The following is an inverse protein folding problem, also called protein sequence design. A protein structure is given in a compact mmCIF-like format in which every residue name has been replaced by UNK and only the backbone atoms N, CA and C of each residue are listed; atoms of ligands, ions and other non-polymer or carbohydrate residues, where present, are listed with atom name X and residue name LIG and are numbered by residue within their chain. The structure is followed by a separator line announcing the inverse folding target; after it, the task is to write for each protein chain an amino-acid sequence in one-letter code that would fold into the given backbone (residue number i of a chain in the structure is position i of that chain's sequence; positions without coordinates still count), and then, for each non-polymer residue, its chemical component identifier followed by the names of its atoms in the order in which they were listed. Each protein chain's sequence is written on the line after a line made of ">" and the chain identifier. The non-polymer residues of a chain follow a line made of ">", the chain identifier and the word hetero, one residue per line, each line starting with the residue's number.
data_IF_060011340363
#
_entry.id   IF_060011340363
#
_cell.length_a   1.000
_cell.length_b   1.000
_cell.length_c   1.000
_cell.angle_alpha   90.00
_cell.angle_beta   90.00
_cell.angle_gamma   90.00
#
_symmetry.space_group_name_H-M   'P 1'
#
loop_
_entity.id
_entity.type
_entity.pdbx_description
1 polymer ?
#
# COMPACT_ATOMS: atom_id res chain seq x y z
N UNK A 1 11.51 -10.69 -14.95
CA UNK A 1 10.29 -10.30 -13.98
C UNK A 1 9.12 -10.03 -15.58
N UNK A 2 8.47 -10.39 -15.68
CA UNK A 2 7.15 -10.28 -16.65
C UNK A 2 6.11 -9.02 -15.89
N UNK A 3 5.95 -7.81 -16.90
CA UNK A 3 5.97 -6.64 -16.78
C UNK A 3 4.93 -6.54 -17.92
N UNK A 4 3.82 -6.29 -17.44
CA UNK A 4 2.87 -6.10 -18.02
C UNK A 4 1.85 -4.15 -18.13
N UNK A 5 0.99 -3.67 -18.88
CA UNK A 5 0.88 -2.69 -19.14
C UNK A 5 -0.40 -2.05 -17.64
N UNK A 6 -0.51 -1.19 -17.19
CA UNK A 6 -1.43 -1.22 -15.88
C UNK A 6 -2.50 -1.20 -16.56
N UNK A 7 -3.64 -2.01 -15.68
CA UNK A 7 -5.24 -1.86 -15.94
C UNK A 7 -5.50 -0.18 -15.48
N UNK A 8 -6.73 -0.12 -16.05
CA UNK A 8 -7.71 0.93 -16.38
C UNK A 8 -7.91 2.06 -14.29
N UNK A 9 -7.88 0.91 -13.65
CA UNK A 9 -8.65 1.06 -12.36
C UNK A 9 -6.68 0.90 -10.92
N UNK A 10 -5.84 0.41 -11.61
CA UNK A 10 -4.80 0.67 -10.77
C UNK A 10 -3.92 1.95 -11.13
N UNK A 11 -4.33 2.07 -12.40
CA UNK A 11 -3.86 3.42 -13.29
C UNK A 11 -4.90 5.01 -12.31
N UNK A 12 -6.04 4.60 -11.94
CA UNK A 12 -7.15 5.85 -11.22
C UNK A 12 -6.76 5.53 -10.28
N UNK A 13 -6.53 4.53 -9.12
CA UNK A 13 -5.91 4.07 -7.95
C UNK A 13 -4.53 5.13 -7.76
N UNK A 14 -3.51 4.49 -8.34
CA UNK A 14 -2.43 5.55 -7.74
C UNK A 14 -2.44 7.30 -8.36
N UNK A 15 -3.46 7.25 -9.73
CA UNK A 15 -3.65 9.11 -9.77
C UNK A 15 -4.61 9.66 -8.64
N UNK A 16 -5.66 9.13 -8.34
CA UNK A 16 -6.78 9.83 -7.61
C UNK A 16 -6.49 9.46 -6.48
N UNK A 17 -6.06 8.36 -5.92
CA UNK A 17 -6.36 7.75 -4.63
C UNK A 17 -4.84 8.15 -3.83
N UNK A 18 -3.55 7.65 -4.49
CA UNK A 18 -2.38 7.85 -4.17
C UNK A 18 -1.47 9.67 -4.40
N UNK A 19 -2.31 10.14 -5.15
CA UNK A 19 -1.74 11.27 -5.88
C UNK A 19 -0.65 11.42 -6.74
N UNK A 20 -0.28 10.56 -6.92
CA UNK A 20 0.49 10.44 -8.25
C UNK A 20 0.40 11.15 -9.75
N UNK A 21 1.15 12.21 -9.98
CA UNK A 21 1.40 12.80 -11.25
C UNK A 21 2.43 11.90 -12.15
N UNK A 22 2.54 10.90 -11.82
CA UNK A 22 3.39 9.82 -12.98
C UNK A 22 2.90 9.93 -14.06
N UNK A 23 3.66 9.99 -15.35
CA UNK A 23 3.62 10.36 -16.47
C UNK A 23 2.95 8.90 -17.27
N UNK A 24 2.19 8.66 -18.04
CA UNK A 24 1.59 7.86 -18.71
C UNK A 24 2.28 6.03 -18.74
N UNK A 25 3.29 7.13 -19.24
CA UNK A 25 4.57 5.76 -19.77
C UNK A 25 5.46 5.32 -18.69
N UNK A 26 4.81 5.45 -17.45
CA UNK A 26 5.28 4.67 -16.35
C UNK A 26 4.56 3.77 -16.20
N UNK A 27 3.49 3.56 -16.25
CA UNK A 27 2.30 2.76 -16.37
C UNK A 27 2.54 1.74 -17.36
N UNK A 28 3.14 1.93 -18.67
CA UNK A 28 3.05 0.54 -19.78
C UNK A 28 3.87 -0.46 -18.99
N UNK A 29 4.79 -0.37 -17.72
CA UNK A 29 5.41 -1.42 -16.85
C UNK A 29 4.76 -1.74 -15.39
N UNK A 30 4.26 -2.65 -15.53
CA UNK A 30 3.73 -2.74 -14.22
C UNK A 30 4.33 -4.36 -13.72
N UNK A 31 4.73 -4.38 -12.59
CA UNK A 31 5.24 -5.90 -11.88
C UNK A 31 4.30 -5.40 -10.87
N UNK A 32 3.77 -6.74 -10.72
CA UNK A 32 2.46 -6.95 -10.37
C UNK A 32 2.72 -8.52 -9.11
N UNK A 33 3.70 -8.72 -9.10
CA UNK A 33 3.70 -9.55 -8.33
C UNK A 33 4.83 -9.72 -6.82
N UNK A 34 4.50 -10.67 -6.45
CA UNK A 34 5.27 -10.68 -4.93
C UNK A 34 7.22 -10.83 -4.88
N UNK A 35 7.67 -10.02 -4.17
CA UNK A 35 9.11 -10.29 -4.25
C UNK A 35 9.35 -11.01 -2.39
N UNK A 36 10.87 -11.67 -3.00
CA UNK A 36 11.28 -12.04 -1.36
C UNK A 36 10.88 -11.48 0.03
N UNK A 37 11.74 -10.07 -0.25
CA UNK A 37 11.59 -8.87 0.72
C UNK A 37 10.03 -9.24 0.83
N UNK A 38 9.28 -8.48 -0.16
CA UNK A 38 7.35 -8.28 0.25
C UNK A 38 7.01 -9.11 1.17
N UNK A 39 7.43 -10.65 0.54
CA UNK A 39 6.64 -11.84 1.30
C UNK A 39 7.35 -12.63 2.71
N UNK A 40 8.22 -11.69 2.98
CA UNK A 40 9.16 -12.22 4.72
C UNK A 40 8.72 -10.75 5.75
N UNK A 41 8.39 -10.07 4.98
CA UNK A 41 7.71 -8.57 5.91
C UNK A 41 6.11 -9.10 6.02
N UNK A 42 5.47 -9.85 5.27
CA UNK A 42 4.27 -10.12 5.17
C UNK A 42 3.08 -8.96 4.46
N UNK A 43 3.88 -8.13 3.33
CA UNK A 43 3.30 -7.63 2.33
C UNK A 43 2.11 -8.51 1.63
N UNK A 44 1.08 -7.78 1.36
CA UNK A 44 -0.10 -8.45 0.56
C UNK A 44 -0.35 -8.30 -0.74
N UNK A 45 0.13 -6.89 -0.93
CA UNK A 45 0.03 -6.86 -2.77
C UNK A 45 1.35 -6.33 -2.57
N UNK A 46 2.45 -6.07 -3.08
CA UNK A 46 3.48 -5.26 -3.98
C UNK A 46 3.52 -5.14 -5.36
N UNK A 47 3.45 -3.46 -6.05
CA UNK A 47 3.17 -3.40 -7.06
C UNK A 47 4.59 -2.59 -7.43
N UNK A 48 5.12 -2.99 -8.55
CA UNK A 48 6.45 -1.81 -8.95
C UNK A 48 5.90 -1.15 -10.39
N UNK A 49 5.80 0.04 -10.37
CA UNK A 49 5.36 0.79 -11.52
C UNK A 49 6.53 1.09 -12.72
N UNK A 50 7.19 1.20 -13.56
CA UNK A 50 7.68 2.13 -14.84
C UNK A 50 9.30 2.28 -14.29
N UNK A 51 9.60 1.28 -12.83
CA UNK A 51 11.28 1.03 -12.19
C UNK A 51 10.93 2.40 -11.54
N UNK A 52 10.04 3.38 -11.28
CA UNK A 52 10.20 4.29 -10.19
C UNK A 52 8.94 4.88 -8.73
N UNK A 53 7.91 3.71 -9.39
CA UNK A 53 7.16 3.98 -7.74
C UNK A 53 6.97 2.84 -7.66
N UNK A 54 7.57 1.99 -6.47
CA UNK A 54 7.08 0.93 -5.45
C UNK A 54 5.89 0.93 -4.22
N UNK A 55 4.98 0.51 -4.73
CA UNK A 55 3.60 0.25 -3.41
C UNK A 55 3.55 -1.12 -2.94
N UNK A 56 3.36 -0.65 -1.54
CA UNK A 56 3.32 -1.96 -0.76
C UNK A 56 1.63 -1.66 -0.33
N UNK A 57 0.93 -2.85 -0.59
CA UNK A 57 -0.60 -2.51 0.45
C UNK A 57 -0.80 -3.78 1.59
N UNK A 58 -0.78 -3.54 2.56
CA UNK A 58 -1.37 -4.09 3.78
C UNK A 58 -2.34 -4.04 4.56
N UNK A 59 -2.87 -5.20 4.69
CA UNK A 59 -4.35 -4.86 5.38
C UNK A 59 -3.62 -5.18 6.81
N UNK A 60 -4.54 -4.43 7.64
CA UNK A 60 -4.32 -4.34 9.32
C UNK A 60 -5.17 -4.34 9.92
N UNK A 61 -5.70 -5.46 10.62
CA UNK A 61 -6.90 -5.66 11.66
C UNK A 61 -6.95 -5.14 13.12
N UNK A 62 -6.26 -4.21 12.84
CA UNK A 62 -5.89 -3.20 14.34
C UNK A 62 -5.06 -2.22 14.24
N UNK A 63 -5.10 -0.97 14.86
CA UNK A 63 -4.01 0.47 15.36
C UNK A 63 -2.47 -0.80 15.54
N UNK A 64 -2.92 -1.40 16.53
CA UNK A 64 -2.05 -2.61 17.34
C UNK A 64 -0.97 -3.50 16.23
N UNK A 65 -1.30 -4.01 15.59
CA UNK A 65 -1.02 -4.46 14.37
C UNK A 65 -0.55 -3.95 13.46
N UNK A 66 -0.94 -2.83 13.08
CA UNK A 66 -0.79 -1.84 11.95
C UNK A 66 1.59 -1.58 12.75
N UNK A 67 0.95 -0.60 14.39
CA UNK A 67 1.91 -0.38 14.79
C UNK A 67 3.51 -1.26 15.25
N UNK A 68 3.14 -2.30 15.13
CA UNK A 68 4.12 -3.72 15.51
C UNK A 68 4.93 -4.81 14.66
N UNK A 69 4.24 -3.93 12.76
CA UNK A 69 4.74 -4.24 12.14
C UNK A 69 5.43 -3.10 10.85
N UNK A 70 5.12 -1.96 11.23
CA UNK A 70 5.37 -0.77 10.57
C UNK A 70 6.86 -0.74 10.03
N UNK A 71 7.43 -0.88 11.05
CA UNK A 71 9.24 -0.77 10.86
C UNK A 71 9.57 -1.67 9.69
N UNK A 72 8.97 -2.69 9.93
CA UNK A 72 9.47 -4.29 9.01
C UNK A 72 9.18 -3.68 7.80
N UNK A 73 7.54 -3.13 7.23
CA UNK A 73 7.18 -2.92 5.75
C UNK A 73 7.95 -1.54 5.26
N UNK A 74 8.58 -0.73 6.52
CA UNK A 74 9.14 0.54 6.20
C UNK A 74 10.39 -0.05 5.59
N UNK A 75 11.48 -0.85 6.49
CA UNK A 75 12.75 -1.55 6.14
C UNK A 75 12.46 -2.35 5.10
N UNK A 76 11.62 -3.32 4.76
CA UNK A 76 11.31 -3.96 3.45
C UNK A 76 11.36 -3.59 2.32
N UNK A 77 10.46 -2.36 2.14
CA UNK A 77 9.98 -1.32 1.24
C UNK A 77 11.17 -0.26 0.80
N UNK A 78 11.86 0.54 1.76
CA UNK A 78 13.31 1.05 1.25
C UNK A 78 14.39 -0.29 0.89
N UNK A 79 14.17 -1.24 1.37
CA UNK A 79 15.18 -1.77 1.12
C UNK A 79 15.53 -2.14 -0.58
N UNK A 80 13.76 -2.59 -0.91
CA UNK A 80 13.35 -3.40 -2.26
C UNK A 80 13.65 -2.00 -3.24
N UNK A 81 12.87 -0.67 -2.65
CA UNK A 81 13.19 0.65 -3.78
C UNK A 81 14.36 0.69 -3.87
N UNK A 82 15.46 0.34 -3.15
CA UNK A 82 17.04 1.05 -3.04
C UNK A 82 17.41 -0.15 -4.09
N UNK A 83 17.35 -1.13 -4.36
CA UNK A 83 17.85 -2.19 -4.78
C UNK A 83 17.13 -2.32 -6.45
N UNK A 84 15.93 -1.68 -6.80
CA UNK A 84 15.53 -1.56 -7.47
C UNK A 84 15.73 -0.08 -8.28
N UNK A 85 16.51 0.58 -7.62
CA UNK A 85 16.51 2.35 -8.00
C UNK A 85 15.21 3.15 -8.24
N UNK A 86 14.36 2.68 -7.33
CA UNK A 86 13.12 3.67 -7.77
C UNK A 86 13.10 4.55 -6.71
N UNK A 87 12.33 5.77 -7.24
CA UNK A 87 12.61 6.83 -6.50
C UNK A 87 11.07 7.35 -5.25
N UNK A 88 10.71 6.41 -5.56
CA UNK A 88 9.06 6.61 -4.75
C UNK A 88 8.88 5.21 -3.61
N UNK A 89 8.58 5.17 -2.58
CA UNK A 89 7.80 3.94 -1.88
C UNK A 89 6.09 4.70 -0.94
N UNK A 90 5.24 4.13 -1.70
CA UNK A 90 4.11 4.03 -1.19
C UNK A 90 3.42 3.02 -0.33
N UNK A 91 3.51 3.32 0.93
CA UNK A 91 2.85 2.29 1.77
C UNK A 91 1.54 2.32 1.97
N UNK A 92 0.55 1.63 1.53
CA UNK A 92 -0.91 1.57 1.67
C UNK A 92 -1.51 0.71 3.29
N UNK A 93 -1.78 1.36 3.89
CA UNK A 93 -2.55 0.28 5.34
C UNK A 93 -4.04 0.46 4.91
N UNK A 94 -4.84 -0.74 4.54
CA UNK A 94 -6.13 -0.50 4.66
C UNK A 94 -6.06 -1.28 6.02
N UNK A 95 -7.51 -0.02 6.67
CA UNK A 95 -8.16 -0.86 8.03
C UNK A 95 -9.74 -0.39 7.66
N UNK A 96 -10.27 -1.24 8.31
CA UNK A 96 -12.04 -0.83 8.66
C UNK A 96 -11.96 -0.08 9.92
N UNK A 97 -13.23 0.86 9.74
CA UNK A 97 -13.77 1.73 11.38
C UNK A 97 -12.57 2.40 11.74
N UNK A 98 -11.08 2.53 11.39
CA UNK A 98 -10.25 3.28 11.94
C UNK A 98 -11.00 5.08 12.28
N UNK A 99 -10.41 5.22 13.91
CA UNK A 99 -11.01 6.27 14.39
C UNK A 99 -10.41 7.53 14.00
N UNK A 100 -10.35 8.76 13.97
CA UNK A 100 -9.36 9.96 13.78
C UNK A 100 -8.13 9.68 15.12
N UNK A 101 -8.35 9.20 16.27
CA UNK A 101 -7.38 9.20 17.03
C UNK A 101 -6.23 7.59 16.91
N UNK A 102 -6.82 6.32 16.12
CA UNK A 102 -5.99 5.80 15.51
C UNK A 102 -5.56 5.93 14.32
N UNK A 103 -5.96 6.92 13.37
CA UNK A 103 -4.91 7.57 12.48
C UNK A 103 -4.55 8.07 12.82
N UNK A 104 -4.51 9.37 13.72
CA UNK A 104 -3.38 10.08 14.57
C UNK A 104 -2.24 9.19 14.96
N UNK A 105 -2.31 8.22 15.52
CA UNK A 105 -1.77 7.43 16.41
C UNK A 105 -0.30 6.93 15.42
N UNK A 106 -1.40 6.55 14.04
CA UNK A 106 -0.46 5.32 13.28
C UNK A 106 0.45 6.59 12.55
N UNK A 107 -0.01 7.92 11.66
CA UNK A 107 0.69 8.76 11.48
C UNK A 107 1.56 8.78 11.99
N UNK A 108 1.93 9.23 13.34
CA UNK A 108 2.71 9.76 14.55
C UNK A 108 4.11 8.59 14.28
N UNK A 109 3.26 7.33 14.35
CA UNK A 109 4.44 6.37 14.50
C UNK A 109 5.17 6.05 13.23
N UNK A 110 4.77 6.37 11.90
CA UNK A 110 5.09 6.54 10.69
C UNK A 110 6.29 7.47 10.81
N UNK A 111 6.05 8.74 10.83
CA UNK A 111 6.68 9.42 11.16
C UNK A 111 7.71 10.03 11.98
N UNK A 112 7.53 8.90 13.04
CA UNK A 112 8.93 8.88 13.88
C UNK A 112 10.14 7.62 13.09
N UNK A 113 9.39 6.56 12.36
CA UNK A 113 9.97 5.40 11.54
C UNK A 113 10.89 6.19 10.33
N UNK A 114 10.49 7.58 9.79
CA UNK A 114 10.80 7.91 8.77
C UNK A 114 11.68 9.19 9.13
N UNK A 115 11.73 9.46 10.09
CA UNK A 115 12.13 10.79 10.78
C UNK A 115 13.32 11.45 9.74
N UNK A 116 12.75 12.47 9.02
CA UNK A 116 13.15 13.93 8.07
C UNK A 116 14.38 13.71 7.38
N UNK A 117 14.33 11.85 6.78
CA UNK A 117 15.63 11.49 5.62
C UNK A 117 15.23 10.89 4.82
N UNK A 118 13.64 10.42 4.25
CA UNK A 118 13.29 10.79 2.87
C UNK A 118 11.93 10.71 2.66
N UNK A 119 11.93 12.02 2.11
CA UNK A 119 10.73 12.33 1.53
C UNK A 119 9.85 11.63 -0.04
N UNK A 120 10.72 10.62 0.28
CA UNK A 120 10.14 9.68 -1.04
C UNK A 120 9.67 8.64 -0.58
N UNK A 121 8.83 8.53 0.88
CA UNK A 121 7.98 7.67 1.10
C UNK A 121 7.49 8.28 1.90
N UNK A 122 5.99 7.24 1.68
CA UNK A 122 4.37 8.26 1.73
C UNK A 122 3.85 7.07 2.71
N UNK A 123 3.08 7.37 3.46
CA UNK A 123 1.89 6.52 4.08
C UNK A 123 0.54 6.46 3.51
N UNK A 124 -0.28 6.26 2.90
CA UNK A 124 -2.03 6.11 2.85
C UNK A 124 -2.33 5.20 3.85
N UNK A 125 -3.39 5.48 4.42
CA UNK A 125 -4.45 5.07 5.58
C UNK A 125 -5.56 4.91 4.42
N UNK A 126 -6.54 4.18 4.38
CA UNK A 126 -7.37 3.66 3.19
C UNK A 126 -8.25 2.67 4.37
N UNK A 127 -9.49 2.77 4.43
CA UNK A 127 -11.22 2.12 4.05
C UNK A 127 -10.84 0.83 3.44
N UNK A 128 -11.70 0.05 3.03
CA UNK A 128 -11.78 -1.24 2.25
C UNK A 128 -12.59 -0.61 0.83
N UNK A 129 -13.40 0.18 1.61
CA UNK A 129 -14.27 0.65 0.36
C UNK A 129 -13.64 2.06 -0.24
N UNK A 130 -12.52 2.60 0.08
CA UNK A 130 -11.51 3.60 -0.61
C UNK A 130 -10.62 2.99 -1.63
N UNK A 131 -9.97 1.61 -1.12
CA UNK A 131 -8.93 0.45 -1.59
C UNK A 131 -10.06 -0.63 -2.58
N UNK A 132 -11.66 -0.24 -2.82
CA UNK A 132 -11.85 -1.10 -3.46
C UNK A 132 -11.76 -1.11 -5.00
N UNK A 133 -11.19 0.17 -5.68
CA UNK A 133 -10.40 -0.08 -7.46
C UNK A 133 -9.60 -0.90 -7.21
N UNK A 134 -8.66 -1.27 -6.48
CA UNK A 134 -8.09 -2.76 -6.66
C UNK A 134 -8.89 -4.06 -6.59
N UNK A 135 -9.19 -4.78 -7.35
CA UNK A 135 -9.94 -5.81 -7.35
C UNK A 135 -9.77 -6.99 -6.65
N UNK A 136 -8.39 -7.06 -6.11
CA UNK A 136 -7.06 -7.62 -5.04
C UNK A 136 -7.88 -7.44 -3.38
N UNK A 137 -8.13 -6.30 -2.75
CA UNK A 137 -8.38 -5.85 -1.35
C UNK A 137 -9.53 -6.41 -1.04
N UNK A 138 -10.51 -7.12 -2.25
CA UNK A 138 -11.94 -7.88 -1.71
C UNK A 138 -11.12 -9.41 -1.50
N UNK A 139 -10.27 -9.32 -1.79
CA UNK A 139 -9.41 -11.04 -1.10
C UNK A 139 -8.75 -10.59 -0.19
N UNK A 140 -7.95 -9.85 0.54
CA UNK A 140 -7.18 -9.57 1.90
C UNK A 140 -8.35 -9.57 2.52
N UNK A 141 -9.46 -8.82 2.93
CA UNK A 141 -10.75 -8.72 4.03
C UNK A 141 -11.52 -10.07 3.49
N UNK A 142 -12.14 -11.37 3.81
CA UNK A 142 -12.82 -12.24 3.16
C UNK A 142 -14.09 -11.61 4.02
N UNK A 143 -13.81 -11.30 5.04
CA UNK A 143 -15.34 -11.51 6.07
C UNK A 143 -15.61 -10.00 5.81
N UNK A 144 -15.76 -9.17 5.31
CA UNK A 144 -16.58 -8.03 5.76
C UNK A 144 -17.50 -8.07 4.78
N UNK A 145 -18.05 -9.27 3.90
CA UNK A 145 -18.67 -9.24 3.15
C UNK A 145 -20.23 -9.73 3.54
N UNK A 146 -20.06 -10.22 4.86
CA UNK A 146 -20.84 -11.24 5.24
C UNK A 146 -22.55 -10.54 6.25
N UNK A 147 -21.81 -9.16 6.73
CA UNK A 147 -22.27 -8.25 7.78
C UNK A 147 -23.46 -7.56 7.11
N UNK A 148 -24.00 -7.50 5.82
CA UNK A 148 -24.65 -6.62 4.78
C UNK A 148 -25.72 -6.96 5.03
N UNK A 149 -26.34 -8.37 4.78
CA UNK A 149 -26.56 -9.42 4.06
C UNK A 149 -28.68 -9.68 5.07
N UNK A 150 -28.19 -8.93 6.55
CA UNK A 150 -29.18 -9.59 7.05
C UNK A 150 -30.13 -8.39 8.02
N UNK A 151 -30.43 -7.04 7.55
CA UNK A 151 -31.06 -6.33 8.84
C UNK A 151 -32.63 -7.84 9.87
N UNK A 152 -32.71 -7.18 10.82
CA UNK A 152 -33.89 -8.07 11.35
C UNK A 152 -35.60 -7.55 10.62
#
# INVERSE_FOLDING_TARGET
>A
MSTRPATPELEHFVRHRLGCTCPAEVFEQVDDAPSAPSRTAGIDRRIAIGGRLLIYIVAAASERAAHSKMADWIRAGLAERDALGMNRLRLVLVMDELTGEEQGAIEATFERLIAETDDRVHLHLLDTASASDLASVHQLFPDASDAARNPP
#
